data_IF_423224434753
#
_entry.id   IF_423224434753
#
_cell.length_a   1.000
_cell.length_b   1.000
_cell.length_c   1.000
_cell.angle_alpha   90.00
_cell.angle_beta   90.00
_cell.angle_gamma   90.00
#
_symmetry.space_group_name_H-M   'P 1'
#
loop_
_entity.id
_entity.type
_entity.pdbx_description
1 polymer ?
#
# COMPACT_ATOMS: atom_id res chain seq x y z
N UNK A 1 19.09 -6.84 6.82
CA UNK A 1 17.81 -6.41 6.78
C UNK A 1 17.63 -4.98 6.68
N UNK A 2 16.89 -4.45 5.41
CA UNK A 2 17.11 -3.27 4.74
C UNK A 2 15.61 -2.73 4.40
N UNK A 3 15.39 -1.42 4.76
CA UNK A 3 14.55 -0.76 4.02
C UNK A 3 15.13 0.13 2.64
N UNK A 4 14.81 -0.23 1.36
CA UNK A 4 14.88 0.65 0.49
C UNK A 4 13.66 1.33 -0.35
N UNK A 5 12.88 0.95 -0.19
CA UNK A 5 11.60 1.70 -0.58
C UNK A 5 10.52 2.24 0.73
N UNK A 6 9.78 3.33 0.07
CA UNK A 6 8.69 3.76 0.55
C UNK A 6 7.94 4.57 -0.11
N UNK A 7 6.64 4.43 0.72
CA UNK A 7 5.92 5.25 -0.93
C UNK A 7 5.78 6.19 -0.19
N UNK A 8 6.29 7.52 0.04
CA UNK A 8 7.07 8.79 0.76
C UNK A 8 6.30 10.35 -0.40
N UNK A 9 6.42 9.89 -1.42
CA UNK A 9 5.40 11.06 -2.23
C UNK A 9 3.75 10.76 -2.44
N UNK A 10 3.28 11.59 -2.59
CA UNK A 10 1.79 11.49 -3.17
C UNK A 10 1.61 10.44 -4.29
N UNK A 11 2.51 10.27 -5.48
CA UNK A 11 2.34 9.35 -6.55
C UNK A 11 2.62 8.34 -6.06
N UNK A 12 3.80 7.38 -5.38
CA UNK A 12 3.80 6.39 -4.98
C UNK A 12 2.57 5.91 -3.95
N UNK A 13 2.15 6.87 -2.89
CA UNK A 13 1.26 6.70 -2.14
C UNK A 13 -0.22 6.50 -2.88
N UNK A 14 -0.68 6.97 -4.12
CA UNK A 14 -2.00 6.45 -5.30
C UNK A 14 -1.88 5.36 -5.76
N UNK A 15 0.07 5.09 -6.33
CA UNK A 15 0.20 3.70 -6.62
C UNK A 15 -0.57 2.78 -5.68
N UNK A 16 0.20 2.71 -4.38
CA UNK A 16 0.29 1.57 -3.16
C UNK A 16 -1.14 1.42 -3.02
N UNK A 17 -2.38 2.72 -2.96
CA UNK A 17 -3.46 2.47 -2.72
C UNK A 17 -4.51 1.91 -3.93
N UNK A 18 -3.78 2.12 -4.94
CA UNK A 18 -4.58 1.26 -6.68
C UNK A 18 -4.25 -0.35 -6.40
N UNK A 19 -2.64 -0.18 -5.66
CA UNK A 19 -2.69 -2.07 -5.95
C UNK A 19 -3.08 -2.61 -4.67
N UNK A 20 -3.49 -2.00 -3.24
CA UNK A 20 -4.56 -2.57 -2.22
C UNK A 20 -5.97 -2.56 -2.37
N UNK A 21 -6.67 -1.80 -3.53
CA UNK A 21 -7.79 -1.92 -3.98
C UNK A 21 -8.55 -3.29 -4.13
N UNK A 22 -7.43 -5.00 -4.80
CA UNK A 22 -8.12 -5.76 -5.18
C UNK A 22 -7.24 -6.67 -4.19
N UNK A 23 -7.69 -7.70 -4.18
CA UNK A 23 -6.81 -8.55 -3.79
C UNK A 23 -5.25 -8.88 -4.35
N UNK A 24 -4.12 -9.09 -3.51
CA UNK A 24 -2.70 -9.33 -3.75
C UNK A 24 -2.24 -10.31 -3.69
N UNK A 25 -2.21 -11.59 -4.33
CA UNK A 25 -1.92 -12.85 -4.15
C UNK A 25 0.14 -12.59 -3.65
N UNK A 26 -0.22 -13.93 -2.95
CA UNK A 26 1.52 -13.71 -2.35
C UNK A 26 2.28 -14.20 -3.31
N UNK A 27 1.93 -15.08 -4.44
CA UNK A 27 3.01 -15.04 -5.54
C UNK A 27 3.41 -13.75 -6.72
N UNK A 28 2.75 -12.63 -6.60
CA UNK A 28 3.14 -11.40 -7.08
C UNK A 28 3.25 -10.36 -6.49
N UNK A 29 3.44 -10.66 -5.25
CA UNK A 29 3.48 -9.77 -4.23
C UNK A 29 4.62 -8.88 -4.29
N UNK A 30 5.44 -9.21 -4.29
CA UNK A 30 7.39 -9.02 -3.88
C UNK A 30 7.34 -8.36 -5.23
N UNK A 31 6.68 -8.58 -6.86
CA UNK A 31 7.16 -7.63 -7.99
C UNK A 31 6.82 -6.61 -8.06
N UNK A 32 5.20 -6.54 -7.44
CA UNK A 32 4.03 -5.05 -7.28
C UNK A 32 5.10 -4.53 -5.99
N UNK A 33 5.53 -4.71 -5.02
CA UNK A 33 6.21 -3.72 -4.05
C UNK A 33 7.23 -3.36 -4.12
N UNK A 34 8.04 -3.98 -5.04
CA UNK A 34 9.36 -4.08 -4.81
C UNK A 34 9.92 -2.28 -4.85
N UNK A 35 9.29 -1.40 -6.05
CA UNK A 35 9.91 0.13 -5.81
C UNK A 35 9.01 1.01 -5.26
N UNK A 36 7.67 0.40 -4.31
CA UNK A 36 7.19 1.49 -4.08
C UNK A 36 6.79 0.81 -2.30
N UNK A 37 7.05 -0.23 -1.90
CA UNK A 37 7.14 -1.20 -0.71
C UNK A 37 8.22 -1.82 -0.16
N UNK A 38 9.30 -1.62 -0.11
CA UNK A 38 10.78 -2.34 -0.21
C UNK A 38 10.91 -2.61 1.31
N UNK A 39 10.85 -3.34 1.91
CA UNK A 39 11.35 -4.12 2.92
C UNK A 39 12.07 -5.71 3.27
N UNK A 40 12.91 -5.77 3.50
CA UNK A 40 13.25 -7.48 3.60
C UNK A 40 12.57 -8.14 4.56
N UNK A 41 12.48 -7.45 5.44
CA UNK A 41 11.55 -8.56 6.48
C UNK A 41 9.37 -8.59 6.28
N UNK A 42 9.61 -7.68 5.55
CA UNK A 42 8.26 -7.86 4.82
C UNK A 42 8.42 -8.79 3.89
N UNK A 43 9.46 -8.38 2.46
CA UNK A 43 9.42 -9.54 1.92
C UNK A 43 9.48 -11.41 2.14
N UNK A 44 10.44 -11.36 3.19
CA UNK A 44 10.56 -12.78 4.23
C UNK A 44 9.22 -13.07 4.59
N UNK A 45 8.26 -12.19 5.16
CA UNK A 45 7.41 -12.64 5.99
C UNK A 45 6.29 -12.88 4.31
N UNK A 46 6.08 -12.60 3.02
CA UNK A 46 5.88 -12.64 2.33
C UNK A 46 5.61 -13.93 1.64
N UNK A 47 6.72 -14.25 1.56
CA UNK A 47 7.43 -15.83 0.84
C UNK A 47 7.06 -17.22 1.86
N UNK A 48 7.33 -16.68 3.59
CA UNK A 48 6.33 -17.39 4.42
C UNK A 48 5.00 -17.66 4.30
N UNK A 49 4.18 -16.38 4.02
CA UNK A 49 2.81 -16.42 3.59
C UNK A 49 2.38 -17.06 2.44
N UNK A 50 3.15 -17.13 1.42
CA UNK A 50 3.64 -18.09 0.35
C UNK A 50 3.45 -19.55 0.88
N UNK A 51 4.06 -19.80 1.49
CA UNK A 51 4.52 -20.91 1.68
C UNK A 51 3.43 -21.70 2.64
N UNK A 52 3.09 -20.76 3.27
CA UNK A 52 2.14 -21.93 4.50
C UNK A 52 0.48 -21.70 3.79
N UNK A 53 0.40 -20.47 3.06
CA UNK A 53 -1.09 -20.28 2.83
C UNK A 53 -1.53 -20.30 1.36
N UNK A 54 -0.73 -20.87 0.95
CA UNK A 54 -0.18 -20.85 -0.79
C UNK A 54 0.04 -19.50 -1.56
N UNK A 55 0.15 -19.66 -2.58
CA UNK A 55 0.23 -18.49 -3.40
C UNK A 55 -0.48 -17.81 -4.32
N UNK A 56 -2.02 -17.90 -3.73
CA UNK A 56 -3.14 -17.10 -3.96
C UNK A 56 -3.24 -16.18 -2.37
N UNK A 57 -2.39 -16.47 -1.61
CA UNK A 57 -3.16 -16.41 -0.20
C UNK A 57 -3.37 -14.39 -0.40
N UNK A 58 -4.21 -13.51 -0.28
CA UNK A 58 -4.59 -12.26 -0.33
C UNK A 58 -3.04 -11.52 1.31
N UNK A 59 -2.24 -11.29 0.59
CA UNK A 59 -1.34 -10.51 1.25
C UNK A 59 -1.47 -8.93 1.59
N UNK A 60 -2.49 -8.47 1.44
CA UNK A 60 -3.30 -6.93 1.52
C UNK A 60 -3.12 -6.59 3.59
N UNK A 61 -3.31 -7.56 4.42
CA UNK A 61 -3.11 -7.43 5.87
C UNK A 61 -1.81 -7.43 5.89
N UNK A 62 -0.59 -8.41 5.75
CA UNK A 62 0.51 -7.83 5.96
C UNK A 62 0.94 -6.54 5.65
N UNK A 63 0.90 -6.51 4.23
CA UNK A 63 1.06 -5.09 3.45
C UNK A 63 0.42 -3.73 4.47
N UNK A 64 -0.68 -3.86 4.73
CA UNK A 64 -1.20 -2.85 5.87
C UNK A 64 -0.41 -2.48 7.20
N UNK A 65 -0.09 -4.11 7.58
CA UNK A 65 0.78 -4.17 8.87
C UNK A 65 1.82 -3.57 9.19
N UNK A 66 2.52 -3.58 7.77
CA UNK A 66 4.41 -2.49 7.82
C UNK A 66 3.34 -1.56 7.31
N UNK A 67 2.99 -1.20 6.19
CA UNK A 67 3.17 0.42 6.08
C UNK A 67 2.82 1.12 7.55
N UNK A 68 1.61 0.32 8.52
CA UNK A 68 1.20 1.32 9.61
C UNK A 68 2.36 1.39 10.64
N UNK A 69 3.77 0.52 10.41
CA UNK A 69 4.48 0.16 11.18
C UNK A 69 5.50 1.73 11.18
N UNK A 70 5.32 2.05 9.49
CA UNK A 70 6.56 2.96 8.85
C UNK A 70 5.83 4.28 8.90
N UNK A 71 4.41 4.29 9.05
CA UNK A 71 3.89 5.42 9.21
C UNK A 71 4.08 6.27 10.73
N UNK A 72 3.90 4.99 11.71
CA UNK A 72 4.53 5.60 12.93
C UNK A 72 5.85 5.76 13.31
N UNK A 73 6.75 5.38 12.71
CA UNK A 73 8.28 5.25 12.52
C UNK A 73 8.84 6.43 11.18
N UNK A 74 7.56 7.14 10.52
CA UNK A 74 8.13 8.13 9.82
C UNK A 74 9.34 8.91 9.97
N UNK A 75 9.49 9.41 11.42
CA UNK A 75 11.15 10.46 11.30
C UNK A 75 12.33 9.11 11.22
N UNK A 76 12.01 8.04 11.30
CA UNK A 76 13.27 7.13 11.21
C UNK A 76 13.50 6.90 9.80
N UNK A 77 12.78 7.24 8.99
CA UNK A 77 12.30 7.23 7.24
C UNK A 77 14.32 8.08 6.18
N UNK A 78 14.49 7.42 5.66
CA UNK A 78 15.84 8.13 5.32
C UNK A 78 15.37 9.71 4.54
N UNK A 79 14.12 9.42 3.73
CA UNK A 79 13.67 10.54 3.52
C UNK A 79 12.55 11.04 4.11
N UNK A 80 12.21 12.57 4.02
CA UNK A 80 10.30 12.81 4.80
C UNK A 80 9.61 12.22 4.12
N UNK A 81 8.42 12.35 4.66
CA UNK A 81 7.23 12.05 4.20
C UNK A 81 6.43 13.14 3.32
N UNK A 82 6.12 13.63 2.23
CA UNK A 82 4.96 14.24 2.02
C UNK A 82 4.09 13.77 2.88
N UNK A 83 2.97 15.13 3.02
CA UNK A 83 2.20 14.98 4.02
C UNK A 83 1.04 15.09 3.47
N UNK A 84 0.54 14.96 2.16
CA UNK A 84 -1.02 14.11 1.63
C UNK A 84 0.05 12.80 1.36
N UNK A 85 0.78 12.35 1.18
CA UNK A 85 1.13 10.85 1.07
C UNK A 85 0.50 10.42 2.23
N UNK A 86 1.60 10.61 3.51
CA UNK A 86 1.54 10.28 4.79
C UNK A 86 -0.12 10.20 5.42
N UNK A 87 -0.97 11.16 5.04
CA UNK A 87 -2.25 11.36 5.50
C UNK A 87 -3.25 10.47 4.43
N UNK A 88 -2.87 10.23 3.34
CA UNK A 88 -3.34 9.26 2.39
C UNK A 88 -3.31 7.34 2.74
N UNK A 89 -1.96 7.48 2.98
CA UNK A 89 -1.88 6.38 3.45
C UNK A 89 -2.10 5.77 4.91
N UNK A 90 -2.11 6.70 6.02
CA UNK A 90 -2.60 6.86 7.31
C UNK A 90 -4.24 6.36 7.49
N UNK A 91 -4.87 7.06 6.40
CA UNK A 91 -6.11 6.82 5.71
C UNK A 91 -6.48 5.37 6.10
N UNK A 92 -5.76 4.86 4.92
CA UNK A 92 -6.65 3.51 4.58
C UNK A 92 -6.04 2.57 5.99
N UNK A 93 -4.35 2.55 6.34
CA UNK A 93 -4.45 1.71 7.71
C UNK A 93 -5.80 1.71 8.82
N UNK A 94 -5.82 3.30 8.69
CA UNK A 94 -6.78 3.10 10.38
C UNK A 94 -8.85 2.95 10.03
N UNK A 95 -8.90 2.67 8.50
CA UNK A 95 -10.30 2.32 7.88
C UNK A 95 -10.29 1.74 6.84
N UNK A 96 -10.01 0.72 6.70
CA UNK A 96 -10.46 -0.52 5.18
C UNK A 96 -11.45 0.16 4.62
N UNK A 97 -12.62 0.32 4.85
CA UNK A 97 -13.84 0.73 4.52
C UNK A 97 -13.61 2.01 3.34
N UNK A 98 -13.11 2.98 3.45
CA UNK A 98 -12.57 4.62 3.00
C UNK A 98 -12.22 4.11 2.05
N UNK A 99 -11.44 2.66 1.57
CA UNK A 99 -11.64 2.41 -0.37
C UNK A 99 -12.63 2.64 -1.22
N UNK A 100 -13.71 2.52 -0.64
CA UNK A 100 -14.98 2.63 -1.29
C UNK A 100 -15.42 3.82 -1.61
N UNK A 101 -15.25 5.25 -1.05
CA UNK A 101 -15.36 6.65 -1.42
C UNK A 101 -14.93 7.65 -2.90
N UNK A 102 -12.97 6.54 -2.65
CA UNK A 102 -12.12 7.43 -3.82
C UNK A 102 -12.76 6.69 -4.83
N UNK A 103 -13.23 5.47 -5.73
CA UNK A 103 -13.78 5.12 -6.68
C UNK A 103 -15.22 6.25 -7.07
N UNK A 104 -15.84 7.17 -5.79
CA UNK A 104 -17.04 7.64 -5.82
C UNK A 104 -16.64 8.93 -6.67
N UNK A 105 -15.55 9.42 -6.55
CA UNK A 105 -15.08 10.94 -6.72
C UNK A 105 -14.56 11.00 -8.45
N UNK A 106 -14.24 9.75 -8.60
CA UNK A 106 -13.85 9.76 -10.47
C UNK A 106 -15.07 9.93 -11.34
N UNK A 107 -16.29 9.46 -11.17
CA UNK A 107 -17.61 9.41 -12.18
C UNK A 107 -18.03 10.52 -12.38
N UNK A 108 -17.47 12.10 -11.61
CA UNK A 108 -18.77 12.75 -11.95
C UNK A 108 -17.86 14.07 -13.00
N UNK A 109 -17.30 13.83 -14.27
CA UNK A 109 -17.25 14.68 -15.35
C UNK A 109 -17.30 14.30 -16.73
N UNK A 110 -18.84 13.85 -16.32
CA UNK A 110 -19.66 13.60 -17.81
C UNK A 110 -20.95 14.20 -17.86
N UNK A 111 -20.98 15.37 -17.17
CA UNK A 111 -22.56 16.09 -18.00
C UNK A 111 -22.51 16.14 -19.19
N UNK A 112 -23.41 14.86 -19.95
CA UNK A 112 -24.34 15.70 -21.08
C UNK A 112 -24.74 17.07 -21.04
N UNK A 113 -24.80 18.29 -21.71
CA UNK A 113 -25.53 19.28 -21.79
C UNK A 113 -26.45 19.37 -22.82
N UNK A 114 -27.66 19.65 -22.69
CA UNK A 114 -28.87 19.19 -23.22
C UNK A 114 -28.61 19.44 -24.90
#
# INVERSE_FOLDING_TARGET
MGTWALPQTLEQAKQLVLLLAQPLPAINAISCLYSLLGDDDLFDEIETARTNLGEQADIRPLVRSYLFRFLKERERAFKPWDEDAYQLLTNICKSPALFTMIDGQNKTTERKNP
#
